data_IF_292304440196
#
_entry.id   IF_292304440196
#
_cell.length_a   1.000
_cell.length_b   1.000
_cell.length_c   1.000
_cell.angle_alpha   90.00
_cell.angle_beta   90.00
_cell.angle_gamma   90.00
#
_symmetry.space_group_name_H-M   'P 1'
#
loop_
_entity.id
_entity.type
_entity.pdbx_description
1 polymer ?
#
# COMPACT_ATOMS: atom_id res chain seq x y z
N UNK A 1 1.86 18.07 3.84
CA UNK A 1 2.99 16.41 4.12
C UNK A 1 3.13 16.78 2.39
N UNK A 2 4.41 16.22 1.57
CA UNK A 2 4.11 15.69 0.63
C UNK A 2 4.36 14.37 0.33
N UNK A 3 3.36 13.51 -0.47
CA UNK A 3 3.54 12.26 -0.30
C UNK A 3 4.02 12.18 -1.82
N UNK A 4 4.82 10.96 -2.03
CA UNK A 4 5.05 10.65 -3.41
C UNK A 4 4.63 8.81 -3.56
N UNK A 5 3.93 8.87 -4.24
CA UNK A 5 3.65 7.21 -4.89
C UNK A 5 4.22 6.80 -5.77
N UNK A 6 4.75 5.70 -5.34
CA UNK A 6 5.18 5.02 -6.86
C UNK A 6 4.08 4.10 -7.03
N UNK A 7 3.87 3.80 -8.37
CA UNK A 7 3.11 3.15 -9.06
C UNK A 7 3.50 2.12 -10.30
N UNK A 8 2.90 0.81 -10.55
CA UNK A 8 3.45 -0.12 -11.17
C UNK A 8 3.28 0.24 -13.17
N UNK A 9 2.42 1.47 -13.26
CA UNK A 9 2.45 1.77 -14.99
C UNK A 9 3.01 3.29 -14.96
N UNK A 10 3.52 3.51 -14.03
CA UNK A 10 4.65 4.46 -14.43
C UNK A 10 5.68 4.67 -13.88
N UNK A 11 6.98 5.73 -14.68
CA UNK A 11 8.37 5.70 -14.63
C UNK A 11 8.59 5.44 -13.28
N UNK A 12 8.32 6.47 -12.11
CA UNK A 12 8.14 5.69 -10.95
C UNK A 12 7.35 4.96 -9.91
N UNK A 13 8.04 3.19 -10.42
CA UNK A 13 7.11 1.99 -10.07
C UNK A 13 7.66 1.24 -8.83
N UNK A 14 8.29 1.87 -7.94
CA UNK A 14 9.02 0.78 -7.07
C UNK A 14 9.46 1.76 -5.66
N UNK A 15 9.61 0.75 -4.52
CA UNK A 15 9.87 1.68 -3.35
C UNK A 15 11.61 2.14 -3.71
N UNK A 16 12.55 1.38 -3.94
CA UNK A 16 13.57 1.96 -4.32
C UNK A 16 14.02 3.47 -5.01
N UNK A 17 12.58 3.44 -6.16
CA UNK A 17 12.76 5.26 -6.48
C UNK A 17 11.93 5.74 -6.12
N UNK A 18 11.00 5.36 -5.18
CA UNK A 18 10.60 6.28 -4.40
C UNK A 18 11.44 6.81 -3.51
N UNK A 19 12.31 6.16 -3.17
CA UNK A 19 13.47 6.03 -2.21
C UNK A 19 14.45 6.99 -2.38
N UNK A 20 14.75 6.98 -3.03
CA UNK A 20 15.90 7.50 -4.47
C UNK A 20 15.46 9.42 -4.86
N UNK A 21 14.24 9.08 -5.02
CA UNK A 21 13.67 10.82 -5.32
C UNK A 21 13.30 11.12 -3.78
N UNK A 22 13.30 10.52 -2.69
CA UNK A 22 13.28 12.00 -1.94
C UNK A 22 14.40 11.73 -1.08
N UNK A 23 15.61 11.23 -1.33
CA UNK A 23 17.03 11.87 -1.28
C UNK A 23 17.66 12.55 -2.35
N UNK A 24 16.95 12.88 -3.38
CA UNK A 24 17.57 13.91 -4.52
C UNK A 24 17.04 15.27 -4.39
N UNK A 25 15.42 14.83 -3.94
CA UNK A 25 14.45 16.32 -3.74
C UNK A 25 14.41 17.10 -2.61
N UNK A 26 15.53 16.05 -1.32
CA UNK A 26 15.61 17.23 0.00
C UNK A 26 14.28 17.41 0.85
N UNK A 27 13.46 17.67 0.57
CA UNK A 27 12.03 17.94 0.70
C UNK A 27 11.90 17.66 2.45
N UNK A 28 11.90 18.62 3.20
CA UNK A 28 11.79 18.47 4.58
C UNK A 28 10.11 17.99 4.60
N UNK A 29 9.91 16.50 5.42
CA UNK A 29 8.21 15.99 5.76
C UNK A 29 7.87 15.49 4.36
N UNK A 30 8.49 15.46 2.86
CA UNK A 30 8.47 14.48 2.23
C UNK A 30 8.51 13.17 2.64
N UNK A 31 7.77 12.14 2.06
CA UNK A 31 7.79 10.82 2.68
C UNK A 31 6.77 10.22 0.92
N UNK A 32 7.04 8.42 1.37
CA UNK A 32 6.63 7.43 0.26
C UNK A 32 5.34 7.10 0.89
N UNK A 33 4.12 7.19 -0.15
CA UNK A 33 2.75 6.53 -0.15
C UNK A 33 3.52 4.94 -0.15
N UNK A 34 3.14 4.21 0.38
CA UNK A 34 3.51 2.88 0.49
C UNK A 34 2.16 1.93 -0.16
N UNK A 35 1.42 2.03 -1.42
CA UNK A 35 0.19 1.08 -2.05
C UNK A 35 0.71 -0.34 -2.17
N UNK A 36 -0.07 -1.08 -1.22
CA UNK A 36 0.15 -2.66 -0.74
C UNK A 36 0.17 -2.70 -2.31
N UNK A 37 -0.92 -2.66 -3.10
CA UNK A 37 -1.17 -2.95 -4.58
C UNK A 37 -0.17 -3.08 -5.51
N UNK A 38 0.96 -1.90 -5.56
CA UNK A 38 1.79 -1.54 -5.98
C UNK A 38 3.16 -2.22 -5.76
N UNK A 39 3.10 -2.51 -4.85
CA UNK A 39 4.41 -3.55 -3.64
C UNK A 39 4.38 -4.45 -4.22
N UNK A 40 3.26 -5.02 -4.31
CA UNK A 40 3.25 -6.68 -3.78
C UNK A 40 2.92 -7.34 -5.08
N UNK A 41 2.34 -6.60 -6.25
CA UNK A 41 2.08 -6.83 -7.87
C UNK A 41 3.42 -5.56 -8.76
N UNK A 42 4.82 -5.62 -8.07
CA UNK A 42 5.39 -5.43 -9.26
C UNK A 42 6.21 -6.35 -9.99
N UNK A 43 5.97 -6.06 -10.99
CA UNK A 43 6.63 -7.23 -12.17
C UNK A 43 8.13 -8.31 -11.70
N UNK A 44 9.00 -7.50 -10.69
CA UNK A 44 10.16 -8.06 -10.46
C UNK A 44 9.70 -8.54 -8.73
N UNK A 45 8.44 -8.97 -8.39
CA UNK A 45 8.43 -9.29 -6.79
C UNK A 45 8.39 -7.89 -5.96
N UNK A 46 7.84 -8.32 -5.13
CA UNK A 46 7.68 -7.09 -3.53
C UNK A 46 9.26 -7.13 -3.40
N UNK A 47 10.11 -5.76 -3.43
CA UNK A 47 11.31 -4.95 -2.83
C UNK A 47 11.40 -4.99 -1.15
N UNK A 48 11.27 -6.33 -0.75
CA UNK A 48 11.53 -6.53 0.86
C UNK A 48 12.81 -5.60 1.37
N UNK A 49 13.69 -5.74 0.69
CA UNK A 49 14.78 -5.25 0.87
C UNK A 49 15.05 -4.26 0.92
N UNK A 50 14.70 -3.24 -0.06
CA UNK A 50 14.23 -1.85 0.35
C UNK A 50 13.47 -1.43 1.08
N UNK A 51 11.87 -2.04 0.95
CA UNK A 51 11.00 -1.69 2.02
C UNK A 51 11.58 -1.48 3.60
N UNK A 52 12.18 -2.76 3.87
CA UNK A 52 13.32 -3.11 4.86
C UNK A 52 14.17 -1.79 5.58
N UNK A 53 15.10 -1.14 4.31
CA UNK A 53 16.01 -0.28 4.33
C UNK A 53 15.63 1.36 4.39
N UNK A 54 14.19 1.32 4.47
CA UNK A 54 13.60 2.52 4.59
C UNK A 54 13.59 2.84 6.04
N UNK A 55 14.02 4.06 6.44
CA UNK A 55 13.63 4.79 7.76
C UNK A 55 12.17 5.02 7.56
N UNK A 56 11.73 4.29 9.10
CA UNK A 56 9.96 4.58 8.75
C UNK A 56 9.43 6.13 8.96
N UNK A 57 10.28 7.28 9.31
CA UNK A 57 10.13 8.36 9.18
C UNK A 57 9.79 8.74 7.55
N UNK A 58 10.74 7.98 6.43
CA UNK A 58 10.44 8.01 4.84
C UNK A 58 9.09 7.66 4.59
N UNK A 59 8.16 7.25 5.36
CA UNK A 59 6.69 6.68 4.93
C UNK A 59 5.86 7.90 5.44
N UNK A 60 4.96 8.49 4.18
CA UNK A 60 4.24 9.55 4.38
C UNK A 60 2.20 9.00 5.23
N UNK A 61 2.16 7.84 4.17
CA UNK A 61 1.25 6.93 4.88
C UNK A 61 1.18 5.30 3.83
N UNK A 62 0.31 4.15 4.42
CA UNK A 62 0.02 3.32 3.70
C UNK A 62 -1.06 3.24 3.07
N UNK A 63 -1.72 2.89 1.84
CA UNK A 63 -2.85 2.49 0.82
C UNK A 63 -3.02 1.08 1.04
N UNK A 64 -3.78 1.11 1.89
CA UNK A 64 -3.87 -0.49 2.25
C UNK A 64 -5.20 -1.37 1.34
N UNK A 65 -4.66 -1.68 0.37
CA UNK A 65 -5.43 -2.98 -0.60
C UNK A 65 -4.96 -4.66 -0.24
N UNK A 66 -5.95 -5.45 -0.69
CA UNK A 66 -5.56 -7.06 -0.86
C UNK A 66 -5.62 -7.35 -2.33
N UNK A 67 -4.57 -8.71 -2.78
CA UNK A 67 -4.84 -8.96 -4.21
C UNK A 67 -4.86 -9.98 -4.25
N UNK A 68 -4.50 -10.89 -5.50
CA UNK A 68 -4.41 -12.00 -6.12
C UNK A 68 -3.61 -12.11 -7.20
N UNK A 69 -2.98 -12.79 -7.56
CA UNK A 69 -2.14 -12.85 -9.23
C UNK A 69 -3.47 -12.60 -10.09
N UNK A 70 -2.74 -11.79 -11.21
CA UNK A 70 -3.70 -11.63 -11.95
C UNK A 70 -2.99 -12.08 -13.30
N UNK A 71 -3.52 -12.40 -14.65
CA UNK A 71 -3.24 -12.57 -15.66
C UNK A 71 -2.26 -11.34 -16.68
N UNK A 72 -1.02 -11.77 -17.24
CA UNK A 72 -0.20 -11.30 -17.65
C UNK A 72 -0.99 -9.81 -18.53
N UNK A 73 -0.77 -8.45 -18.83
CA UNK A 73 -1.66 -7.76 -19.71
C UNK A 73 -2.60 -7.09 -19.04
N UNK A 74 -3.19 -7.36 -17.83
CA UNK A 74 -4.75 -7.16 -17.52
C UNK A 74 -4.48 -6.63 -16.29
N UNK A 75 -2.64 -5.32 -16.02
CA UNK A 75 -3.24 -4.64 -14.83
C UNK A 75 -3.66 -3.64 -14.78
N UNK A 76 -4.30 -2.89 -15.80
CA UNK A 76 -5.01 -1.81 -15.64
C UNK A 76 -6.36 -2.22 -15.10
N UNK A 77 -6.74 -3.11 -15.55
CA UNK A 77 -8.29 -3.31 -15.64
C UNK A 77 -8.27 -4.40 -14.10
N UNK A 78 -7.01 -4.74 -13.64
CA UNK A 78 -7.00 -5.39 -12.25
C UNK A 78 -7.01 -4.47 -11.39
N UNK A 79 -6.23 -3.50 -11.27
CA UNK A 79 -5.92 -2.28 -10.68
C UNK A 79 -7.25 -1.55 -10.41
N UNK A 80 -8.08 -1.45 -11.17
CA UNK A 80 -9.39 -0.38 -11.49
C UNK A 80 -10.47 -1.35 -10.73
N UNK A 81 -10.55 -2.84 -10.97
CA UNK A 81 -11.47 -3.62 -10.76
C UNK A 81 -11.42 -4.78 -9.70
N UNK A 82 -10.06 -5.22 -9.35
CA UNK A 82 -9.74 -6.79 -8.56
C UNK A 82 -9.04 -6.31 -7.40
N UNK A 83 -9.00 -5.46 -6.80
CA UNK A 83 -8.43 -5.28 -5.31
C UNK A 83 -9.91 -5.52 -4.53
N UNK A 84 -8.82 -6.25 -3.23
CA UNK A 84 -9.83 -6.92 -2.46
C UNK A 84 -9.92 -6.09 -1.19
N UNK A 85 -10.70 -6.65 0.10
CA UNK A 85 -10.25 -6.05 1.08
C UNK A 85 -9.20 -6.43 1.98
N UNK A 86 -8.33 -5.48 2.90
CA UNK A 86 -7.26 -5.99 3.35
C UNK A 86 -7.97 -7.66 4.05
N UNK A 87 -6.71 -8.69 3.73
CA UNK A 87 -7.01 -10.30 4.25
C UNK A 87 -7.48 -10.92 3.71
N UNK A 88 -8.63 -10.62 2.29
CA UNK A 88 -8.76 -11.37 1.55
C UNK A 88 -8.31 -11.06 0.31
N UNK A 89 -7.07 -11.56 0.10
CA UNK A 89 -6.35 -12.09 -0.61
C UNK A 89 -4.91 -12.78 -0.93
N UNK A 90 -3.51 -12.94 -1.10
CA UNK A 90 -2.65 -13.50 -1.07
C UNK A 90 -1.67 -12.51 -0.48
N UNK A 91 -1.79 -11.13 -0.56
CA UNK A 91 -0.53 -10.60 -0.08
C UNK A 91 0.08 -10.66 1.55
N UNK A 92 1.37 -10.43 1.62
CA UNK A 92 2.08 -10.93 2.64
C UNK A 92 1.66 -9.56 3.59
N UNK A 93 0.24 -8.79 3.67
CA UNK A 93 -0.01 -7.50 4.25
C UNK A 93 0.54 -7.34 5.83
N UNK A 94 0.50 -8.71 6.79
CA UNK A 94 0.88 -8.37 8.28
C UNK A 94 2.36 -8.13 8.22
N UNK A 95 3.32 -8.60 7.43
CA UNK A 95 4.13 -9.03 7.77
C UNK A 95 4.95 -7.10 7.08
N UNK A 96 3.74 -6.50 5.72
CA UNK A 96 4.23 -5.35 5.40
C UNK A 96 4.13 -4.53 6.43
N UNK A 97 2.93 -4.04 7.36
CA UNK A 97 2.51 -3.59 8.57
C UNK A 97 3.47 -3.58 9.20
N UNK A 98 3.90 -4.80 9.64
CA UNK A 98 5.16 -4.97 10.70
C UNK A 98 6.13 -3.97 10.51
N UNK A 99 6.54 -4.38 9.04
CA UNK A 99 7.84 -3.35 8.87
C UNK A 99 7.78 -2.52 8.77
N UNK A 100 6.80 -1.92 8.51
CA UNK A 100 6.49 0.05 8.29
C UNK A 100 5.68 0.60 9.77
N UNK A 101 5.32 -0.22 10.94
CA UNK A 101 4.68 0.66 12.48
C UNK A 101 5.57 -0.09 12.88
N UNK A 102 6.38 -1.05 13.31
CA UNK A 102 7.06 -1.62 14.83
C UNK A 102 8.30 -0.78 14.35
N UNK A 103 9.09 -0.28 13.56
CA UNK A 103 10.32 0.96 13.40
C UNK A 103 10.10 2.08 13.95
N UNK A 104 8.38 2.74 14.23
CA UNK A 104 8.38 3.98 14.84
C UNK A 104 8.42 4.04 15.89
N UNK A 105 9.87 4.25 16.70
CA UNK A 105 9.85 4.60 17.74
C UNK A 105 9.22 5.84 18.23
N UNK A 106 8.29 7.06 18.03
CA UNK A 106 7.30 7.40 18.35
C UNK A 106 5.79 7.37 18.18
N UNK A 107 4.99 8.09 19.30
CA UNK A 107 3.87 8.30 19.18
C UNK A 107 3.03 8.75 17.90
N UNK A 108 3.73 9.06 16.70
CA UNK A 108 3.11 9.31 15.69
C UNK A 108 2.06 8.19 14.60
N UNK A 109 0.82 8.09 14.98
CA UNK A 109 0.65 6.78 13.88
C UNK A 109 0.74 7.37 12.63
N UNK A 110 1.46 6.07 12.24
CA UNK A 110 1.57 6.22 10.34
C UNK A 110 -0.26 6.16 9.68
N UNK A 111 -0.60 6.81 9.14
CA UNK A 111 -2.03 7.11 8.50
C UNK A 111 -2.07 6.01 7.58
N UNK A 112 -3.27 5.50 8.22
CA UNK A 112 -3.13 4.05 7.00
C UNK A 112 -5.24 4.25 6.31
N UNK A 113 -4.83 4.58 4.84
CA UNK A 113 -5.93 4.73 4.06
C UNK A 113 -6.62 3.66 3.36
N UNK A 114 -7.47 3.05 2.89
CA UNK A 114 -8.06 1.88 2.72
C UNK A 114 -8.39 2.22 0.96
N UNK A 115 -7.79 1.97 0.54
CA UNK A 115 -7.90 2.16 -1.13
C UNK A 115 -8.27 0.83 -1.87
N UNK A 116 -9.71 0.43 -1.97
CA UNK A 116 -10.44 -0.88 -2.79
C UNK A 116 -10.90 -0.60 -3.65
N UNK A 117 -10.17 -0.54 -5.17
CA UNK A 117 -10.75 -0.47 -6.38
C UNK A 117 -11.45 -1.77 -6.61
N UNK A 118 -12.64 -2.14 -6.62
CA UNK A 118 -13.23 -3.44 -6.74
C UNK A 118 -14.92 -3.08 -7.59
N UNK A 119 -14.65 -3.86 -8.51
CA UNK A 119 -15.75 -4.50 -8.78
C UNK A 119 -16.60 -4.67 -7.95
N UNK A 120 -16.28 -5.94 -7.44
CA UNK A 120 -17.27 -7.06 -6.78
C UNK A 120 -17.97 -5.95 -5.46
N UNK A 121 -17.06 -5.27 -4.73
CA UNK A 121 -17.49 -4.15 -3.85
C UNK A 121 -18.66 -3.22 -4.44
N UNK A 122 -18.38 -2.47 -5.53
CA UNK A 122 -19.46 -1.97 -5.76
C UNK A 122 -20.84 -2.04 -5.99
N UNK A 123 -21.42 -3.20 -5.83
CA UNK A 123 -22.45 -4.02 -5.35
C UNK A 123 -23.39 -3.47 -4.05
N UNK A 124 -22.16 -2.77 -3.26
CA UNK A 124 -23.22 -2.69 -1.83
C UNK A 124 -23.42 -1.25 -1.86
N UNK A 125 -24.02 -0.75 -0.83
CA UNK A 125 -23.99 0.64 -0.58
C UNK A 125 -22.94 0.73 -0.33
N UNK A 126 -22.66 2.21 0.04
CA UNK A 126 -21.83 2.82 0.52
C UNK A 126 -21.57 2.79 2.00
N UNK A 127 -22.66 2.90 2.66
CA UNK A 127 -22.34 2.45 4.25
C UNK A 127 -21.98 1.43 4.54
N UNK A 128 -22.15 0.10 3.85
CA UNK A 128 -22.20 -1.38 3.96
C UNK A 128 -20.72 -1.37 3.77
N UNK A 129 -20.01 -1.03 2.17
CA UNK A 129 -18.87 -0.79 1.67
C UNK A 129 -17.98 -0.24 3.11
N UNK A 130 -18.35 0.91 3.41
CA UNK A 130 -17.57 1.39 4.68
C UNK A 130 -17.10 0.81 5.85
N UNK A 131 -18.44 0.16 6.41
CA UNK A 131 -18.36 -1.14 7.40
C UNK A 131 -17.79 -2.66 6.90
N UNK A 132 -17.57 -3.10 6.12
CA UNK A 132 -16.62 -4.49 5.90
C UNK A 132 -15.40 -3.46 5.22
N UNK A 133 -14.89 -2.56 4.80
CA UNK A 133 -13.45 -2.13 4.46
C UNK A 133 -13.00 -2.00 5.94
N UNK A 134 -13.97 -0.94 7.32
CA UNK A 134 -12.78 -0.50 8.47
C UNK A 134 -12.88 -2.13 9.20
N UNK A 135 -14.05 -3.01 8.93
CA UNK A 135 -13.81 -4.16 9.81
C UNK A 135 -12.53 -5.17 9.20
N UNK A 136 -12.53 -5.59 7.90
CA UNK A 136 -11.59 -6.00 7.21
C UNK A 136 -10.01 -5.37 7.44
N UNK A 137 -9.97 -4.39 7.79
CA UNK A 137 -8.47 -2.79 7.63
C UNK A 137 -8.35 -3.54 9.21
N UNK A 138 -9.15 -3.70 10.62
CA UNK A 138 -9.19 -3.79 11.47
C UNK A 138 -8.55 -5.33 12.27
N UNK A 139 -9.30 -6.17 11.61
CA UNK A 139 -8.50 -7.10 11.72
C UNK A 139 -7.47 -7.59 11.52
N UNK A 140 -6.61 -6.67 10.54
CA UNK A 140 -5.23 -6.77 10.55
C UNK A 140 -4.21 -6.41 11.44
N UNK A 141 -5.07 -5.29 12.81
CA UNK A 141 -4.45 -5.00 13.72
C UNK A 141 -4.89 -5.59 15.11
N UNK A 142 -4.87 -6.92 15.40
CA UNK A 142 -5.18 -7.47 16.61
C UNK A 142 -4.71 -6.44 17.85
N UNK A 143 -5.41 -6.20 18.98
CA UNK A 143 -5.01 -5.54 20.57
C UNK A 143 -4.52 -5.86 20.89
#
# INVERSE_FOLDING_TARGET
>A
RLAIEFSRGTQLNSVSQGAALLREIDVPGAGVTLDTWHFFLHPQGAEWDALEALPTSSFANVQLSDGVPYEEGAFGEATMNRRRLPGEGDFELARCLELVTTKRGDASALPIVVEVLSEAERQYSLAEFARRTADASRALFPD
#
